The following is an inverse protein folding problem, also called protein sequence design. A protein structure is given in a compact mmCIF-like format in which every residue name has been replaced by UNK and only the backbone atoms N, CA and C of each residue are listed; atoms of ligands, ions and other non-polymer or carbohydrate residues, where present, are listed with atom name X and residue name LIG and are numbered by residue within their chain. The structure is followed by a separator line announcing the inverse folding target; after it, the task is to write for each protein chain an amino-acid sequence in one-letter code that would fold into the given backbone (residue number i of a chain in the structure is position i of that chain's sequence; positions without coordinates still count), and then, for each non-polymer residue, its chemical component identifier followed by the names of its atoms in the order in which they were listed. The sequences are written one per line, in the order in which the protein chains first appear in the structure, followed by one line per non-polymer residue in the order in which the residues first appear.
data_IF_700597771426
#
_entry.id   IF_700597771426
#
_cell.length_a   1.000
_cell.length_b   1.000
_cell.length_c   1.000
_cell.angle_alpha   90.00
_cell.angle_beta   90.00
_cell.angle_gamma   90.00
#
_symmetry.space_group_name_H-M   'P 1'
#
loop_
_entity.id
_entity.type
_entity.pdbx_description
1 polymer ?
2 non-polymer ?
3 water ?
#
# COMPACT_ATOMS: atom_id res chain seq x y z
N UNK A 5 -23.87 7.68 -0.01
CA UNK A 5 -22.53 8.27 -0.26
C UNK A 5 -21.41 7.33 0.18
N UNK A 6 -20.48 7.00 -0.74
CA UNK A 6 -19.31 6.20 -0.39
C UNK A 6 -18.33 6.97 0.52
N UNK A 7 -17.79 6.27 1.53
CA UNK A 7 -16.70 6.79 2.38
C UNK A 7 -15.38 6.60 1.65
N UNK A 8 -14.50 7.60 1.74
CA UNK A 8 -13.17 7.53 1.10
C UNK A 8 -12.07 8.08 2.03
N UNK A 9 -10.96 7.35 2.11
CA UNK A 9 -9.79 7.79 2.87
C UNK A 9 -8.74 8.47 2.01
N UNK A 10 -8.25 9.62 2.47
CA UNK A 10 -7.18 10.32 1.76
C UNK A 10 -5.98 10.64 2.66
N UNK A 11 -4.82 10.73 2.03
CA UNK A 11 -3.60 11.16 2.71
C UNK A 11 -2.95 12.29 1.92
N UNK A 12 -2.39 13.27 2.63
CA UNK A 12 -1.68 14.37 2.00
C UNK A 12 -0.20 14.11 2.10
N UNK A 13 0.47 14.09 0.95
CA UNK A 13 1.93 13.93 0.92
C UNK A 13 2.60 15.10 0.20
N UNK A 14 3.94 15.08 0.16
CA UNK A 14 4.73 16.18 -0.38
C UNK A 14 5.79 16.66 0.60
N UNK A 15 6.79 17.35 0.07
CA UNK A 15 7.97 17.79 0.80
C UNK A 15 7.57 18.71 1.94
N UNK A 16 8.37 18.73 3.00
CA UNK A 16 8.11 19.58 4.18
C UNK A 16 7.93 21.06 3.75
N UNK A 17 7.00 21.76 4.41
CA UNK A 17 6.72 23.18 4.12
C UNK A 17 6.12 23.50 2.73
N UNK A 18 5.72 22.49 1.97
CA UNK A 18 5.05 22.74 0.69
C UNK A 18 3.57 23.09 0.81
N UNK A 19 2.99 22.82 1.97
CA UNK A 19 1.65 23.29 2.31
C UNK A 19 0.60 22.23 2.60
N UNK A 20 1.02 21.07 3.08
CA UNK A 20 0.09 20.00 3.42
C UNK A 20 -0.87 20.42 4.55
N UNK A 21 -0.32 20.89 5.67
CA UNK A 21 -1.17 21.28 6.82
C UNK A 21 -2.11 22.42 6.45
N UNK A 22 -1.57 23.42 5.73
CA UNK A 22 -2.33 24.61 5.39
C UNK A 22 -3.49 24.27 4.45
N UNK A 23 -3.23 23.37 3.49
CA UNK A 23 -4.24 22.87 2.56
C UNK A 23 -5.37 22.12 3.28
N UNK A 24 -5.01 21.22 4.21
CA UNK A 24 -5.96 20.53 5.08
C UNK A 24 -6.75 21.59 5.85
N UNK A 25 -6.01 22.53 6.44
CA UNK A 25 -6.61 23.62 7.20
C UNK A 25 -7.63 24.39 6.38
N UNK A 26 -7.24 24.75 5.15
CA UNK A 26 -8.08 25.54 4.26
C UNK A 26 -9.33 24.76 3.83
N UNK A 27 -9.16 23.48 3.51
CA UNK A 27 -10.30 22.59 3.23
C UNK A 27 -11.33 22.62 4.35
N UNK A 28 -10.87 22.35 5.57
CA UNK A 28 -11.73 22.34 6.75
C UNK A 28 -12.37 23.71 7.01
N UNK A 29 -11.59 24.77 6.85
CA UNK A 29 -12.06 26.14 7.09
C UNK A 29 -13.18 26.58 6.14
N UNK A 30 -13.03 26.28 4.86
CA UNK A 30 -13.99 26.72 3.85
C UNK A 30 -15.24 25.85 3.71
N UNK A 31 -15.20 24.63 4.25
CA UNK A 31 -16.39 23.76 4.31
C UNK A 31 -17.07 23.81 5.69
N UNK A 32 -16.67 24.78 6.51
CA UNK A 32 -17.21 24.95 7.86
C UNK A 32 -16.98 23.74 8.76
N UNK A 33 -15.80 23.14 8.66
CA UNK A 33 -15.46 21.93 9.41
C UNK A 33 -14.31 22.11 10.42
N UNK A 34 -14.26 23.27 11.07
CA UNK A 34 -13.31 23.54 12.15
C UNK A 34 -13.84 23.00 13.50
N UNK A 35 -13.05 22.17 14.21
CA UNK A 35 -13.43 21.66 15.53
C UNK A 35 -13.11 22.64 16.65
N UNK A 53 -10.83 34.78 11.47
CA UNK A 53 -9.64 34.94 10.64
C UNK A 53 -8.96 33.59 10.44
N UNK A 54 -8.34 33.42 9.27
CA UNK A 54 -7.69 32.16 8.88
C UNK A 54 -6.34 31.94 9.56
N UNK A 55 -5.50 32.99 9.62
CA UNK A 55 -4.21 32.94 10.34
C UNK A 55 -4.37 32.47 11.78
N UNK A 56 -5.25 33.14 12.52
CA UNK A 56 -5.78 32.61 13.78
C UNK A 56 -6.65 31.46 13.29
N UNK A 57 -6.58 30.31 13.96
CA UNK A 57 -7.22 29.05 13.50
C UNK A 57 -6.13 28.12 12.97
N UNK A 58 -5.31 28.63 12.06
CA UNK A 58 -4.12 27.90 11.61
C UNK A 58 -3.10 27.75 12.75
N UNK A 59 -2.98 28.78 13.59
CA UNK A 59 -2.19 28.70 14.83
C UNK A 59 -2.76 27.68 15.81
N UNK A 60 -4.08 27.73 16.03
CA UNK A 60 -4.76 26.81 16.95
C UNK A 60 -4.66 25.34 16.51
N UNK A 61 -4.73 25.11 15.20
CA UNK A 61 -4.63 23.76 14.64
C UNK A 61 -3.23 23.17 14.82
N UNK A 62 -2.21 24.01 14.62
CA UNK A 62 -0.82 23.61 14.81
C UNK A 62 -0.56 23.12 16.24
N UNK A 63 -1.18 23.78 17.22
CA UNK A 63 -1.05 23.45 18.65
C UNK A 63 -1.62 22.09 19.01
N UNK A 64 -2.85 21.81 18.56
CA UNK A 64 -3.53 20.53 18.85
C UNK A 64 -2.97 19.37 18.01
N UNK A 75 -9.22 11.28 13.63
CA UNK A 75 -9.30 11.66 12.23
C UNK A 75 -10.40 12.70 12.05
N UNK A 76 -10.14 13.67 11.18
CA UNK A 76 -11.13 14.68 10.84
C UNK A 76 -11.79 14.32 9.52
N UNK A 77 -13.12 14.40 9.50
CA UNK A 77 -13.88 14.07 8.31
C UNK A 77 -14.46 15.36 7.74
N UNK A 78 -14.88 15.30 6.48
CA UNK A 78 -15.75 16.30 5.92
C UNK A 78 -16.56 15.69 4.79
N UNK A 79 -17.60 16.39 4.39
CA UNK A 79 -18.59 15.84 3.49
C UNK A 79 -18.67 16.70 2.22
N UNK A 80 -18.69 16.02 1.08
CA UNK A 80 -18.91 16.64 -0.22
C UNK A 80 -20.26 16.13 -0.79
N UNK A 81 -20.69 16.67 -1.94
CA UNK A 81 -21.96 16.19 -2.51
C UNK A 81 -22.02 14.67 -2.69
N UNK A 82 -20.94 14.07 -3.18
CA UNK A 82 -20.93 12.64 -3.55
C UNK A 82 -20.04 11.76 -2.66
N UNK A 83 -19.33 12.35 -1.71
CA UNK A 83 -18.37 11.59 -0.89
C UNK A 83 -18.38 11.95 0.58
N UNK A 84 -18.12 10.96 1.42
CA UNK A 84 -17.67 11.18 2.80
C UNK A 84 -16.16 10.99 2.77
N UNK A 85 -15.43 11.96 3.28
CA UNK A 85 -13.98 11.97 3.16
C UNK A 85 -13.33 11.98 4.53
N UNK A 86 -12.42 11.02 4.72
CA UNK A 86 -11.62 11.00 5.91
C UNK A 86 -10.14 11.23 5.54
N UNK A 87 -9.53 12.22 6.19
CA UNK A 87 -8.08 12.34 6.19
C UNK A 87 -7.58 11.32 7.21
N UNK A 88 -7.00 10.23 6.70
CA UNK A 88 -6.73 9.03 7.52
C UNK A 88 -5.39 9.12 8.24
N UNK A 89 -4.43 9.82 7.63
CA UNK A 89 -3.10 9.96 8.21
C UNK A 89 -2.33 11.10 7.56
N UNK A 90 -1.16 11.42 8.11
CA UNK A 90 -0.34 12.53 7.62
C UNK A 90 1.14 12.41 8.02
N UNK A 91 2.06 12.73 7.08
CA UNK A 91 3.46 12.85 7.47
C UNK A 91 3.62 13.81 8.64
N UNK A 92 4.49 13.47 9.58
CA UNK A 92 4.84 14.39 10.65
C UNK A 92 4.54 13.90 12.05
N UNK A 93 3.94 12.73 12.17
CA UNK A 93 3.73 12.16 13.49
C UNK A 93 4.48 10.85 13.63
N UNK A 94 4.61 10.41 14.88
CA UNK A 94 5.53 9.34 15.24
C UNK A 94 5.33 8.05 14.44
N UNK A 95 4.07 7.71 14.15
CA UNK A 95 3.77 6.41 13.57
C UNK A 95 3.30 6.47 12.12
N UNK A 96 3.61 7.53 11.41
CA UNK A 96 3.14 7.66 10.05
C UNK A 96 3.58 6.48 9.17
N UNK A 97 4.88 6.18 9.15
CA UNK A 97 5.39 5.10 8.30
C UNK A 97 4.86 3.73 8.79
N UNK A 98 4.83 3.54 10.10
CA UNK A 98 4.34 2.31 10.71
C UNK A 98 2.89 2.02 10.31
N UNK A 99 2.01 3.01 10.52
CA UNK A 99 0.61 2.88 10.12
C UNK A 99 0.42 2.55 8.64
N UNK A 100 1.21 3.19 7.77
CA UNK A 100 1.12 2.92 6.32
C UNK A 100 1.61 1.52 5.97
N UNK A 101 2.71 1.08 6.61
CA UNK A 101 3.30 -0.24 6.36
C UNK A 101 2.43 -1.41 6.84
N UNK A 102 1.84 -1.29 8.02
CA UNK A 102 1.01 -2.35 8.60
C UNK A 102 -0.40 -2.38 8.01
N UNK A 103 -0.76 -1.34 7.26
CA UNK A 103 -2.12 -1.16 6.78
C UNK A 103 -3.13 -0.77 7.85
N UNK A 104 -2.66 -0.28 9.00
CA UNK A 104 -3.54 0.32 10.01
C UNK A 104 -4.20 1.58 9.45
N UNK A 105 -3.44 2.33 8.65
CA UNK A 105 -3.92 3.48 7.89
C UNK A 105 -3.86 3.11 6.42
N UNK A 106 -5.00 3.24 5.75
CA UNK A 106 -5.08 2.92 4.33
C UNK A 106 -5.82 4.01 3.56
N UNK A 107 -5.22 4.49 2.49
CA UNK A 107 -5.83 5.58 1.74
C UNK A 107 -6.35 5.06 0.40
N UNK A 108 -7.44 5.67 -0.06
CA UNK A 108 -7.94 5.41 -1.41
C UNK A 108 -7.28 6.37 -2.39
N UNK A 109 -6.94 7.56 -1.91
CA UNK A 109 -6.30 8.57 -2.74
C UNK A 109 -5.26 9.37 -1.95
N UNK A 110 -4.26 9.87 -2.67
CA UNK A 110 -3.24 10.74 -2.08
C UNK A 110 -3.29 12.08 -2.81
N UNK A 111 -3.20 13.15 -2.03
CA UNK A 111 -3.09 14.48 -2.59
C UNK A 111 -1.63 14.88 -2.42
N UNK A 112 -0.94 14.95 -3.55
CA UNK A 112 0.45 15.36 -3.59
C UNK A 112 0.55 16.87 -3.71
N UNK A 113 1.05 17.52 -2.66
CA UNK A 113 1.22 18.97 -2.60
C UNK A 113 2.64 19.33 -3.07
N UNK A 114 2.73 20.11 -4.14
CA UNK A 114 4.01 20.59 -4.65
C UNK A 114 3.96 22.12 -4.66
N UNK A 115 4.93 22.74 -4.00
CA UNK A 115 5.09 24.19 -3.95
C UNK A 115 5.56 24.74 -5.29
N UNK A 116 4.88 25.78 -5.77
CA UNK A 116 5.23 26.44 -7.02
C UNK A 116 6.59 27.13 -6.94
N UNK A 117 6.99 27.52 -5.73
CA UNK A 117 8.28 28.16 -5.47
C UNK A 117 9.47 27.20 -5.62
N UNK A 118 9.35 25.98 -5.08
CA UNK A 118 10.43 24.98 -5.05
C UNK A 118 10.37 24.02 -6.24
N UNK A 119 9.15 23.67 -6.65
CA UNK A 119 8.94 22.61 -7.63
C UNK A 119 9.07 21.23 -7.00
N UNK A 120 9.15 20.23 -7.86
CA UNK A 120 9.34 18.84 -7.44
C UNK A 120 10.74 18.67 -6.84
N UNK A 121 10.76 18.35 -5.55
CA UNK A 121 11.99 18.10 -4.80
C UNK A 121 12.20 16.59 -4.64
N UNK A 122 13.40 16.17 -4.22
CA UNK A 122 13.63 14.73 -3.99
C UNK A 122 12.56 14.07 -3.11
N UNK A 123 12.15 14.75 -2.03
CA UNK A 123 11.15 14.25 -1.09
C UNK A 123 9.74 14.14 -1.69
N UNK A 124 9.49 14.95 -2.72
CA UNK A 124 8.28 14.84 -3.54
C UNK A 124 8.30 13.52 -4.31
N UNK A 125 9.45 13.20 -4.88
CA UNK A 125 9.60 11.95 -5.65
C UNK A 125 9.46 10.74 -4.74
N UNK A 126 10.11 10.79 -3.58
CA UNK A 126 10.02 9.75 -2.56
C UNK A 126 8.57 9.44 -2.12
N UNK A 127 7.80 10.50 -1.87
CA UNK A 127 6.41 10.36 -1.44
C UNK A 127 5.49 9.81 -2.51
N UNK A 128 5.74 10.17 -3.77
CA UNK A 128 4.99 9.61 -4.87
C UNK A 128 5.31 8.11 -5.02
N UNK A 129 6.58 7.76 -4.83
CA UNK A 129 7.00 6.36 -4.84
C UNK A 129 6.30 5.59 -3.72
N UNK A 130 6.24 6.18 -2.53
CA UNK A 130 5.54 5.57 -1.42
C UNK A 130 4.07 5.29 -1.76
N UNK A 131 3.40 6.25 -2.42
CA UNK A 131 2.00 6.08 -2.81
C UNK A 131 1.86 4.93 -3.81
N UNK A 132 2.74 4.90 -4.81
CA UNK A 132 2.82 3.78 -5.75
C UNK A 132 3.00 2.44 -5.02
N UNK A 133 3.96 2.38 -4.09
CA UNK A 133 4.25 1.17 -3.33
C UNK A 133 3.03 0.64 -2.56
N UNK A 134 2.27 1.56 -1.96
CA UNK A 134 1.10 1.19 -1.16
C UNK A 134 -0.10 0.77 -1.99
N UNK A 135 -0.02 0.93 -3.31
CA UNK A 135 -1.14 0.61 -4.20
C UNK A 135 -2.25 1.66 -4.22
N UNK A 136 -1.91 2.90 -3.83
CA UNK A 136 -2.81 4.03 -4.03
C UNK A 136 -2.92 4.30 -5.54
N UNK A 137 -4.10 4.08 -6.12
CA UNK A 137 -4.28 4.21 -7.57
C UNK A 137 -4.60 5.64 -8.01
N UNK A 138 -5.20 6.43 -7.13
CA UNK A 138 -5.65 7.79 -7.49
C UNK A 138 -4.82 8.88 -6.81
N UNK A 139 -4.22 9.72 -7.64
CA UNK A 139 -3.41 10.84 -7.17
C UNK A 139 -4.03 12.16 -7.65
N UNK A 140 -4.11 13.12 -6.73
CA UNK A 140 -4.50 14.48 -7.04
C UNK A 140 -3.32 15.39 -6.72
N UNK A 141 -2.81 16.09 -7.73
CA UNK A 141 -1.68 17.00 -7.50
C UNK A 141 -2.18 18.43 -7.33
N UNK A 142 -1.75 19.08 -6.26
CA UNK A 142 -1.89 20.52 -6.16
C UNK A 142 -0.53 21.18 -6.31
N UNK A 143 -0.51 22.27 -7.08
CA UNK A 143 0.66 23.10 -7.18
C UNK A 143 0.35 24.33 -6.34
N UNK A 144 0.83 24.27 -5.10
CA UNK A 144 0.49 25.22 -4.06
C UNK A 144 1.41 26.44 -4.07
N UNK A 145 1.06 27.45 -3.28
CA UNK A 145 1.80 28.72 -3.17
C UNK A 145 1.83 29.52 -4.48
N UNK A 146 0.80 29.32 -5.31
CA UNK A 146 0.65 30.09 -6.54
C UNK A 146 0.72 31.59 -6.30
N UNK A 147 0.25 32.04 -5.15
CA UNK A 147 0.33 33.46 -4.78
C UNK A 147 1.77 33.97 -4.68
N UNK A 148 2.70 33.09 -4.29
CA UNK A 148 4.10 33.49 -4.12
C UNK A 148 4.85 33.61 -5.45
N UNK A 149 4.24 33.14 -6.54
CA UNK A 149 4.79 33.30 -7.88
C UNK A 149 3.84 34.13 -8.75
N UNK A 150 3.11 35.05 -8.10
CA UNK A 150 2.23 35.99 -8.79
C UNK A 150 1.12 35.29 -9.63
N UNK A 151 0.72 34.11 -9.18
CA UNK A 151 -0.32 33.32 -9.82
C UNK A 151 -0.01 33.06 -11.31
N UNK A 152 1.27 32.95 -11.63
CA UNK A 152 1.74 32.92 -13.01
C UNK A 152 1.53 31.58 -13.72
N UNK A 153 0.94 31.63 -14.90
CA UNK A 153 0.73 30.45 -15.73
C UNK A 153 2.03 29.74 -16.14
N UNK A 154 3.03 30.52 -16.56
CA UNK A 154 4.30 29.94 -17.01
C UNK A 154 4.96 29.10 -15.91
N UNK A 155 4.88 29.60 -14.66
CA UNK A 155 5.45 28.89 -13.51
C UNK A 155 4.70 27.58 -13.25
N UNK A 156 3.37 27.65 -13.19
CA UNK A 156 2.52 26.46 -12.98
C UNK A 156 2.83 25.38 -13.98
N UNK A 157 2.98 25.77 -15.25
CA UNK A 157 3.24 24.79 -16.32
C UNK A 157 4.61 24.14 -16.25
N UNK A 158 5.61 24.92 -15.81
CA UNK A 158 6.92 24.36 -15.62
C UNK A 158 6.88 23.27 -14.53
N UNK A 159 6.28 23.59 -13.39
CA UNK A 159 6.13 22.64 -12.29
C UNK A 159 5.20 21.47 -12.70
N UNK A 160 4.12 21.76 -13.40
CA UNK A 160 3.23 20.71 -13.90
C UNK A 160 4.00 19.68 -14.73
N UNK A 161 4.85 20.17 -15.63
CA UNK A 161 5.73 19.29 -16.43
C UNK A 161 6.65 18.41 -15.57
N UNK A 162 7.18 18.96 -14.47
CA UNK A 162 7.99 18.15 -13.55
C UNK A 162 7.15 17.04 -12.92
N UNK A 163 5.96 17.43 -12.45
CA UNK A 163 4.98 16.53 -11.86
C UNK A 163 4.55 15.42 -12.83
N UNK A 164 4.31 15.77 -14.10
CA UNK A 164 3.95 14.81 -15.16
C UNK A 164 5.05 13.79 -15.46
N UNK A 165 6.30 14.24 -15.49
CA UNK A 165 7.44 13.37 -15.76
C UNK A 165 7.59 12.31 -14.66
N UNK A 166 7.50 12.74 -13.42
CA UNK A 166 7.59 11.87 -12.25
C UNK A 166 6.47 10.84 -12.19
N UNK A 167 5.23 11.27 -12.42
CA UNK A 167 4.07 10.39 -12.22
C UNK A 167 3.85 9.40 -13.37
N UNK A 168 4.28 9.81 -14.57
CA UNK A 168 4.38 8.93 -15.74
C UNK A 168 5.38 7.81 -15.48
N UNK A 169 6.52 8.14 -14.86
CA UNK A 169 7.53 7.17 -14.45
C UNK A 169 6.91 6.10 -13.55
N UNK A 170 5.95 6.49 -12.71
CA UNK A 170 5.33 5.58 -11.75
C UNK A 170 4.08 4.89 -12.30
N UNK A 171 3.67 5.25 -13.50
CA UNK A 171 2.54 4.57 -14.15
C UNK A 171 1.19 5.25 -14.00
N UNK A 172 1.18 6.46 -13.42
CA UNK A 172 -0.06 7.20 -13.20
C UNK A 172 -0.45 7.99 -14.46
N UNK A 173 -1.76 8.08 -14.70
CA UNK A 173 -2.31 8.79 -15.84
C UNK A 173 -3.63 9.44 -15.45
N UNK A 174 -4.04 10.47 -16.19
CA UNK A 174 -5.36 11.11 -16.02
C UNK A 174 -5.67 11.65 -14.62
N UNK A 175 -4.63 12.19 -13.96
CA UNK A 175 -4.74 12.81 -12.63
C UNK A 175 -4.86 14.33 -12.78
N UNK A 176 -5.58 14.98 -11.86
CA UNK A 176 -5.68 16.45 -11.98
C UNK A 176 -4.45 17.14 -11.39
N UNK A 177 -4.07 18.27 -11.99
CA UNK A 177 -3.01 19.12 -11.50
C UNK A 177 -3.63 20.49 -11.22
N UNK A 178 -3.75 20.83 -9.95
CA UNK A 178 -4.53 22.00 -9.53
C UNK A 178 -3.64 23.12 -8.97
N UNK A 179 -3.64 24.29 -9.64
CA UNK A 179 -2.96 25.48 -9.12
C UNK A 179 -3.71 26.01 -7.90
N UNK A 180 -3.02 26.07 -6.76
CA UNK A 180 -3.69 26.51 -5.54
C UNK A 180 -2.88 27.52 -4.73
N UNK A 181 -3.60 28.30 -3.94
CA UNK A 181 -3.00 29.01 -2.84
C UNK A 181 -3.79 28.60 -1.60
N UNK A 182 -3.24 27.67 -0.84
CA UNK A 182 -3.87 27.21 0.39
C UNK A 182 -4.04 28.37 1.37
N UNK A 183 -3.08 29.29 1.38
CA UNK A 183 -3.14 30.43 2.30
C UNK A 183 -4.26 31.42 1.96
N UNK A 184 -4.36 31.80 0.69
CA UNK A 184 -5.39 32.74 0.25
C UNK A 184 -6.74 32.08 -0.07
N UNK A 185 -6.72 30.80 -0.39
CA UNK A 185 -7.94 30.03 -0.67
C UNK A 185 -8.10 29.52 -2.10
N UNK A 186 -7.33 30.09 -3.03
CA UNK A 186 -7.50 29.82 -4.47
C UNK A 186 -7.53 28.32 -4.84
N UNK A 187 -8.69 27.90 -5.34
CA UNK A 187 -8.92 26.55 -5.90
C UNK A 187 -8.88 25.38 -4.93
N UNK A 188 -8.91 25.65 -3.64
CA UNK A 188 -9.02 24.56 -2.66
C UNK A 188 -10.49 24.15 -2.56
N UNK A 189 -11.32 25.08 -2.10
CA UNK A 189 -12.77 24.90 -2.07
C UNK A 189 -13.44 25.87 -3.04
N UNK A 190 -13.06 27.13 -3.00
CA UNK A 190 -13.67 28.15 -3.87
C UNK A 190 -12.81 28.39 -5.11
N UNK A 191 -13.47 28.62 -6.24
CA UNK A 191 -12.77 28.86 -7.50
C UNK A 191 -12.07 30.21 -7.45
N UNK A 192 -10.86 30.24 -7.98
CA UNK A 192 -10.04 31.43 -8.01
C UNK A 192 -10.50 32.44 -9.08
N UNK A 193 -10.49 33.71 -8.72
CA UNK A 193 -10.64 34.77 -9.70
C UNK A 193 -9.28 35.30 -10.17
N UNK A 194 -8.20 34.71 -9.62
CA UNK A 194 -6.84 35.15 -9.93
C UNK A 194 -6.15 34.33 -11.01
N UNK A 195 -6.77 33.23 -11.44
CA UNK A 195 -6.19 32.35 -12.46
C UNK A 195 -7.23 31.91 -13.51
N UNK A 196 -7.69 32.84 -14.37
CA UNK A 196 -8.69 32.50 -15.40
C UNK A 196 -8.19 31.52 -16.48
N UNK A 197 -6.89 31.25 -16.49
CA UNK A 197 -6.30 30.33 -17.46
C UNK A 197 -6.48 28.84 -17.10
N UNK A 198 -6.99 28.56 -15.90
CA UNK A 198 -7.19 27.19 -15.44
C UNK A 198 -8.64 26.71 -15.53
N UNK A 199 -8.86 25.62 -16.26
CA UNK A 199 -10.21 25.16 -16.58
C UNK A 199 -10.65 23.92 -15.80
N UNK A 200 -9.74 23.36 -15.02
CA UNK A 200 -10.01 22.09 -14.32
C UNK A 200 -10.78 22.26 -13.01
N UNK A 201 -10.82 21.18 -12.22
CA UNK A 201 -11.56 21.20 -10.96
C UNK A 201 -10.77 21.88 -9.82
N UNK A 202 -11.51 22.32 -8.81
CA UNK A 202 -10.91 22.73 -7.55
C UNK A 202 -10.50 21.45 -6.82
N UNK A 203 -9.74 21.59 -5.74
CA UNK A 203 -9.35 20.42 -4.97
C UNK A 203 -10.57 19.64 -4.47
N UNK A 204 -11.52 20.32 -3.85
CA UNK A 204 -12.70 19.67 -3.29
C UNK A 204 -13.57 18.99 -4.38
N UNK A 205 -13.60 19.57 -5.58
CA UNK A 205 -14.23 18.93 -6.74
C UNK A 205 -13.48 17.68 -7.18
N UNK A 206 -12.16 17.69 -7.09
CA UNK A 206 -11.35 16.50 -7.43
C UNK A 206 -11.52 15.38 -6.42
N UNK A 207 -11.66 15.74 -5.14
CA UNK A 207 -11.87 14.76 -4.06
C UNK A 207 -13.25 14.08 -4.20
N UNK A 208 -14.23 14.87 -4.60
CA UNK A 208 -15.59 14.39 -4.83
C UNK A 208 -15.69 13.32 -5.92
N UNK A 209 -14.65 13.22 -6.75
CA UNK A 209 -14.63 12.29 -7.88
C UNK A 209 -13.66 11.11 -7.71
N UNK A 210 -13.17 10.89 -6.49
CA UNK A 210 -12.31 9.74 -6.19
C UNK A 210 -13.14 8.46 -6.38
N UNK A 211 -12.72 7.59 -7.32
CA UNK A 211 -13.48 6.35 -7.55
C UNK A 211 -13.57 5.49 -6.29
N UNK A 212 -14.59 4.65 -6.22
CA UNK A 212 -14.77 3.74 -5.09
C UNK A 212 -13.60 2.75 -5.05
N UNK A 213 -13.21 2.31 -3.84
CA UNK A 213 -12.09 1.37 -3.73
C UNK A 213 -12.36 0.04 -4.46
N UNK A 214 -11.32 -0.53 -5.07
CA UNK A 214 -11.40 -1.87 -5.65
C UNK A 214 -11.62 -2.89 -4.53
N UNK A 215 -12.44 -3.90 -4.80
CA UNK A 215 -12.82 -4.88 -3.78
C UNK A 215 -11.93 -6.12 -3.85
N UNK A 216 -11.61 -6.74 -2.68
CA UNK A 216 -10.83 -7.98 -2.67
C UNK A 216 -11.42 -9.07 -3.59
N UNK A 217 -12.75 -9.15 -3.70
CA UNK A 217 -13.41 -10.07 -4.62
C UNK A 217 -12.96 -9.95 -6.11
N UNK A 218 -12.49 -8.77 -6.49
CA UNK A 218 -12.10 -8.48 -7.89
C UNK A 218 -10.63 -8.66 -8.17
N UNK A 219 -9.85 -8.94 -7.14
CA UNK A 219 -8.44 -9.25 -7.29
C UNK A 219 -8.30 -10.75 -7.57
N UNK A 220 -7.14 -11.22 -8.06
CA UNK A 220 -7.01 -12.64 -8.38
C UNK A 220 -7.13 -13.54 -7.12
N UNK A 221 -7.77 -14.71 -7.28
CA UNK A 221 -7.93 -15.66 -6.18
C UNK A 221 -6.63 -15.98 -5.45
N UNK A 222 -6.68 -15.89 -4.13
CA UNK A 222 -5.57 -16.33 -3.30
C UNK A 222 -6.12 -16.93 -2.03
N UNK A 223 -5.71 -18.16 -1.73
CA UNK A 223 -6.10 -18.86 -0.49
C UNK A 223 -4.86 -19.46 0.17
N UNK A 224 -4.26 -18.74 1.14
CA UNK A 224 -3.13 -19.32 1.89
C UNK A 224 -3.61 -20.52 2.68
N UNK A 225 -2.85 -21.60 2.64
CA UNK A 225 -3.28 -22.85 3.24
C UNK A 225 -2.84 -22.92 4.72
N UNK A 226 -3.80 -23.16 5.61
CA UNK A 226 -3.58 -23.31 7.04
C UNK A 226 -3.23 -24.74 7.40
N UNK A 227 -4.03 -25.68 6.90
CA UNK A 227 -3.85 -27.09 7.21
C UNK A 227 -4.35 -27.96 6.05
N UNK A 228 -3.87 -29.21 6.00
CA UNK A 228 -4.27 -30.19 4.99
C UNK A 228 -4.76 -31.50 5.62
N UNK A 229 -5.99 -31.88 5.27
CA UNK A 229 -6.62 -33.10 5.79
C UNK A 229 -6.83 -34.14 4.69
N UNK A 230 -6.89 -35.40 5.09
CA UNK A 230 -7.34 -36.51 4.26
C UNK A 230 -8.67 -37.00 4.82
N UNK A 231 -9.77 -36.76 4.10
CA UNK A 231 -11.08 -37.25 4.53
C UNK A 231 -11.46 -38.51 3.76
N UNK A 232 -11.74 -39.57 4.50
CA UNK A 232 -12.07 -40.88 3.95
C UNK A 232 -13.29 -40.86 3.02
N UNK A 233 -13.12 -41.37 1.81
CA UNK A 233 -14.18 -41.36 0.82
C UNK A 233 -14.23 -40.05 0.05
N UNK A 234 -13.49 -39.06 0.51
CA UNK A 234 -13.53 -37.72 -0.07
C UNK A 234 -12.16 -37.37 -0.70
N UNK A 235 -11.08 -37.58 0.05
CA UNK A 235 -9.73 -37.25 -0.45
C UNK A 235 -9.12 -36.03 0.22
N UNK A 236 -8.30 -35.32 -0.55
CA UNK A 236 -7.46 -34.25 -0.04
C UNK A 236 -8.25 -32.96 0.12
N UNK A 237 -8.21 -32.41 1.33
CA UNK A 237 -9.05 -31.28 1.73
C UNK A 237 -8.19 -30.22 2.43
N UNK A 238 -7.62 -29.29 1.65
CA UNK A 238 -6.96 -28.14 2.28
C UNK A 238 -7.94 -27.19 2.95
N UNK A 239 -7.45 -26.50 3.98
CA UNK A 239 -8.20 -25.53 4.74
C UNK A 239 -7.48 -24.19 4.70
N UNK A 240 -8.22 -23.13 4.46
CA UNK A 240 -7.62 -21.80 4.41
C UNK A 240 -8.66 -20.72 4.32
N UNK A 241 -8.22 -19.48 4.44
CA UNK A 241 -9.13 -18.36 4.34
C UNK A 241 -8.95 -17.73 2.96
N UNK A 242 -10.06 -17.58 2.22
CA UNK A 242 -10.03 -16.81 0.97
C UNK A 242 -9.68 -15.35 1.30
N UNK A 243 -8.57 -14.87 0.75
CA UNK A 243 -8.12 -13.50 1.01
C UNK A 243 -8.60 -12.56 -0.08
N UNK A 244 -8.50 -13.02 -1.34
CA UNK A 244 -8.94 -12.26 -2.51
C UNK A 244 -9.63 -13.18 -3.53
N UNK A 245 -10.46 -12.62 -4.38
CA UNK A 245 -11.12 -13.38 -5.44
C UNK A 245 -12.22 -14.27 -4.91
N UNK A 246 -12.64 -15.22 -5.73
CA UNK A 246 -13.80 -16.04 -5.47
C UNK A 246 -13.47 -17.47 -5.88
N UNK A 247 -13.72 -18.43 -4.99
CA UNK A 247 -13.58 -19.85 -5.32
C UNK A 247 -14.95 -20.49 -5.53
N UNK A 248 -15.11 -21.16 -6.67
CA UNK A 248 -16.35 -21.89 -7.01
C UNK A 248 -16.08 -23.37 -7.16
N UNK A 249 -17.07 -24.19 -6.84
CA UNK A 249 -17.04 -25.62 -7.17
C UNK A 249 -16.86 -25.76 -8.68
N UNK A 250 -15.89 -26.58 -9.09
CA UNK A 250 -15.57 -26.79 -10.52
C UNK A 250 -14.31 -26.06 -10.95
N UNK A 251 -13.94 -25.00 -10.22
CA UNK A 251 -12.69 -24.30 -10.48
C UNK A 251 -11.51 -25.24 -10.40
N UNK A 252 -10.49 -24.97 -11.21
CA UNK A 252 -9.22 -25.66 -11.06
C UNK A 252 -8.30 -24.71 -10.31
N UNK A 253 -7.66 -25.21 -9.26
CA UNK A 253 -6.70 -24.41 -8.50
C UNK A 253 -5.31 -25.03 -8.53
N UNK A 254 -4.29 -24.18 -8.52
CA UNK A 254 -2.89 -24.60 -8.48
C UNK A 254 -2.24 -24.13 -7.16
N UNK A 255 -1.33 -24.93 -6.62
CA UNK A 255 -0.69 -24.62 -5.33
C UNK A 255 0.77 -24.21 -5.49
N UNK A 256 1.13 -23.09 -4.87
CA UNK A 256 2.53 -22.63 -4.86
C UNK A 256 2.93 -22.32 -3.41
N UNK A 257 4.22 -22.51 -3.07
CA UNK A 257 5.34 -22.91 -3.93
C UNK A 257 5.49 -24.42 -4.18
N UNK A 258 4.52 -25.23 -3.73
CA UNK A 258 4.49 -26.67 -4.02
C UNK A 258 4.85 -27.02 -5.50
N UNK A 259 4.20 -26.35 -6.44
CA UNK A 259 4.45 -26.59 -7.85
C UNK A 259 5.89 -26.29 -8.28
N UNK A 260 6.42 -25.16 -7.80
CA UNK A 260 7.83 -24.80 -8.06
C UNK A 260 8.79 -25.80 -7.39
N UNK A 261 8.51 -26.15 -6.15
CA UNK A 261 9.32 -27.11 -5.40
C UNK A 261 9.38 -28.52 -6.03
N UNK A 262 8.24 -29.02 -6.51
CA UNK A 262 8.16 -30.37 -7.10
C UNK A 262 8.34 -30.42 -8.64
N UNK A 263 8.56 -29.26 -9.25
CA UNK A 263 8.78 -29.14 -10.71
C UNK A 263 7.65 -29.68 -11.60
N UNK A 264 6.44 -29.72 -11.05
CA UNK A 264 5.24 -30.09 -11.79
C UNK A 264 4.04 -29.36 -11.18
N UNK A 265 2.98 -29.14 -11.97
CA UNK A 265 1.83 -28.44 -11.39
C UNK A 265 1.14 -29.28 -10.33
N UNK A 266 1.03 -28.74 -9.12
CA UNK A 266 0.20 -29.33 -8.08
C UNK A 266 -1.16 -28.63 -8.17
N UNK A 267 -2.09 -29.25 -8.87
CA UNK A 267 -3.37 -28.61 -9.19
C UNK A 267 -4.47 -29.64 -9.38
N UNK A 268 -5.70 -29.19 -9.27
CA UNK A 268 -6.84 -30.06 -9.52
C UNK A 268 -8.14 -29.31 -9.37
N UNK A 269 -9.23 -30.01 -9.68
CA UNK A 269 -10.56 -29.44 -9.65
C UNK A 269 -11.11 -29.43 -8.22
N UNK A 270 -11.74 -28.32 -7.86
CA UNK A 270 -12.42 -28.21 -6.58
C UNK A 270 -13.76 -28.92 -6.68
N UNK A 271 -13.84 -30.06 -5.99
CA UNK A 271 -15.04 -30.91 -6.02
C UNK A 271 -16.13 -30.46 -5.05
N UNK A 272 -15.73 -29.80 -3.97
CA UNK A 272 -16.68 -29.32 -2.95
C UNK A 272 -16.01 -28.36 -1.99
N UNK A 273 -16.85 -27.54 -1.34
CA UNK A 273 -16.44 -26.53 -0.39
C UNK A 273 -17.28 -26.66 0.88
N UNK A 274 -16.64 -26.64 2.04
CA UNK A 274 -17.39 -26.67 3.29
C UNK A 274 -16.94 -25.60 4.28
N UNK A 275 -17.93 -25.04 4.96
CA UNK A 275 -17.73 -24.13 6.09
C UNK A 275 -18.75 -24.46 7.16
N UNK A 276 -18.29 -24.50 8.41
CA UNK A 276 -19.13 -24.91 9.55
C UNK A 276 -19.85 -26.21 9.27
N UNK A 277 -19.13 -27.12 8.62
CA UNK A 277 -19.64 -28.46 8.30
C UNK A 277 -20.89 -28.46 7.39
N UNK A 278 -21.00 -27.42 6.55
CA UNK A 278 -22.10 -27.30 5.58
C UNK A 278 -21.53 -26.99 4.18
N UNK A 279 -22.20 -27.50 3.12
CA UNK A 279 -21.74 -27.24 1.75
C UNK A 279 -21.89 -25.78 1.32
N UNK A 280 -20.94 -25.32 0.51
CA UNK A 280 -21.02 -24.03 -0.20
C UNK A 280 -20.76 -24.30 -1.68
N UNK A 281 -21.35 -23.50 -2.55
CA UNK A 281 -21.07 -23.57 -3.98
C UNK A 281 -19.96 -22.62 -4.36
N UNK A 282 -19.80 -21.57 -3.55
CA UNK A 282 -18.73 -20.59 -3.74
C UNK A 282 -18.20 -20.06 -2.40
N UNK A 283 -16.96 -19.58 -2.40
CA UNK A 283 -16.38 -18.97 -1.19
C UNK A 283 -15.82 -17.59 -1.52
N UNK A 284 -16.05 -16.62 -0.63
CA UNK A 284 -15.72 -15.20 -0.87
C UNK A 284 -14.65 -14.71 0.12
N UNK A 285 -14.02 -13.53 -0.15
CA UNK A 285 -13.03 -12.98 0.79
C UNK A 285 -13.51 -13.00 2.23
N UNK A 286 -12.66 -13.51 3.12
CA UNK A 286 -13.03 -13.68 4.53
C UNK A 286 -13.51 -15.07 4.94
N UNK A 287 -13.89 -15.90 3.98
CA UNK A 287 -14.41 -17.24 4.28
C UNK A 287 -13.28 -18.21 4.64
N UNK A 288 -13.37 -18.81 5.82
CA UNK A 288 -12.48 -19.89 6.24
C UNK A 288 -13.13 -21.20 5.84
N UNK A 289 -12.47 -21.93 4.94
CA UNK A 289 -13.10 -23.07 4.29
C UNK A 289 -12.24 -24.30 4.20
N UNK A 290 -12.91 -25.45 4.07
CA UNK A 290 -12.31 -26.66 3.58
C UNK A 290 -12.72 -26.81 2.13
N UNK A 291 -11.77 -27.16 1.28
CA UNK A 291 -12.08 -27.49 -0.11
C UNK A 291 -11.37 -28.75 -0.60
N UNK A 292 -12.18 -29.67 -1.12
CA UNK A 292 -11.74 -30.95 -1.62
C UNK A 292 -11.21 -30.78 -3.04
N UNK A 293 -9.94 -31.11 -3.24
CA UNK A 293 -9.31 -30.96 -4.56
C UNK A 293 -8.97 -32.33 -5.20
N UNK A 294 -9.64 -32.65 -6.30
CA UNK A 294 -9.39 -33.89 -7.05
C UNK A 294 -7.93 -34.00 -7.52
N UNK A 295 -7.34 -35.19 -7.39
CA UNK A 295 -6.04 -35.50 -7.97
C UNK A 295 -4.81 -34.89 -7.31
N UNK A 296 -4.97 -34.39 -6.10
CA UNK A 296 -3.85 -33.84 -5.36
C UNK A 296 -3.62 -34.70 -4.12
N UNK A 297 -2.37 -35.07 -3.89
CA UNK A 297 -2.00 -35.89 -2.74
C UNK A 297 -1.82 -35.01 -1.49
N UNK A 298 -2.20 -35.55 -0.33
CA UNK A 298 -2.05 -34.86 0.96
C UNK A 298 -0.60 -34.43 1.22
N UNK A 299 0.34 -35.18 0.69
CA UNK A 299 1.75 -34.90 0.93
C UNK A 299 2.32 -33.80 0.05
N UNK A 300 1.58 -33.40 -0.98
CA UNK A 300 2.05 -32.42 -1.96
C UNK A 300 1.75 -30.99 -1.55
N UNK A 301 0.90 -30.83 -0.54
CA UNK A 301 0.53 -29.50 -0.07
C UNK A 301 0.59 -29.45 1.45
N UNK A 302 0.96 -28.29 1.98
CA UNK A 302 1.10 -28.10 3.41
C UNK A 302 0.87 -26.62 3.80
N UNK A 303 0.85 -26.34 5.10
CA UNK A 303 0.79 -24.99 5.65
C UNK A 303 1.78 -24.03 4.96
N UNK A 304 1.30 -22.85 4.56
CA UNK A 304 2.15 -21.88 3.87
C UNK A 304 2.14 -21.98 2.36
N UNK A 305 1.55 -23.05 1.82
CA UNK A 305 1.26 -23.12 0.38
C UNK A 305 0.09 -22.17 0.15
N UNK A 306 -0.10 -21.75 -1.09
CA UNK A 306 -1.19 -20.82 -1.44
C UNK A 306 -1.84 -21.34 -2.72
N UNK A 307 -3.18 -21.37 -2.72
CA UNK A 307 -3.95 -21.77 -3.89
C UNK A 307 -4.35 -20.54 -4.71
N UNK A 308 -4.32 -20.69 -6.04
CA UNK A 308 -4.82 -19.68 -6.97
C UNK A 308 -5.35 -20.35 -8.24
N UNK A 309 -5.96 -19.57 -9.14
CA UNK A 309 -6.36 -20.11 -10.44
C UNK A 309 -5.12 -20.26 -11.32
N UNK A 310 -5.16 -21.26 -12.21
CA UNK A 310 -4.01 -21.61 -13.06
C UNK A 310 -3.71 -20.45 -14.00
N UNK A 311 -4.79 -19.73 -14.29
CA UNK A 311 -4.86 -18.46 -14.96
C UNK A 311 -3.96 -17.37 -14.31
N UNK A 312 -3.98 -17.32 -12.98
CA UNK A 312 -3.33 -16.27 -12.24
C UNK A 312 -2.65 -16.87 -11.02
N UNK A 313 -1.55 -17.64 -11.22
CA UNK A 313 -1.01 -18.42 -10.11
C UNK A 313 -0.30 -17.52 -9.10
N UNK A 314 -0.29 -17.92 -7.80
CA UNK A 314 0.43 -17.14 -6.79
C UNK A 314 1.91 -16.99 -7.17
N UNK A 315 2.44 -15.77 -6.98
CA UNK A 315 3.82 -15.45 -7.31
C UNK A 315 4.75 -16.12 -6.29
N UNK A 316 5.81 -16.75 -6.80
CA UNK A 316 6.79 -17.44 -5.96
C UNK A 316 8.13 -16.71 -6.00
N UNK A 317 8.62 -16.27 -4.84
CA UNK A 317 9.98 -15.79 -4.75
C UNK A 317 10.86 -16.99 -4.42
N UNK A 318 11.70 -17.39 -5.37
CA UNK A 318 12.63 -18.50 -5.19
C UNK A 318 13.88 -17.98 -4.47
N UNK A 319 14.74 -18.89 -4.03
CA UNK A 319 15.98 -18.50 -3.34
C UNK A 319 16.95 -17.76 -4.28
N UNK A 320 16.88 -18.06 -5.58
CA UNK A 320 17.65 -17.34 -6.59
C UNK A 320 17.05 -15.95 -6.90
N UNK A 321 15.88 -15.66 -6.33
CA UNK A 321 15.29 -14.34 -6.48
C UNK A 321 15.53 -13.50 -5.23
N UNK A 322 15.21 -12.22 -5.31
CA UNK A 322 15.18 -11.34 -4.15
C UNK A 322 13.93 -10.48 -4.23
N UNK A 323 13.73 -9.67 -3.21
CA UNK A 323 12.64 -8.71 -3.17
C UNK A 323 12.96 -7.48 -2.32
N UNK A 324 12.47 -6.35 -2.78
CA UNK A 324 12.61 -5.09 -2.06
C UNK A 324 11.41 -4.91 -1.15
N UNK A 325 11.65 -4.33 0.01
CA UNK A 325 10.63 -4.14 1.02
C UNK A 325 10.91 -2.86 1.76
N UNK A 326 9.87 -2.29 2.31
CA UNK A 326 10.01 -1.19 3.26
C UNK A 326 9.63 -1.77 4.59
N UNK A 327 10.50 -1.58 5.59
CA UNK A 327 10.22 -2.10 6.93
C UNK A 327 10.21 -0.99 7.97
N UNK A 328 9.60 -1.27 9.11
CA UNK A 328 9.75 -0.46 10.30
C UNK A 328 10.30 -1.37 11.40
N UNK A 329 11.43 -0.98 11.99
CA UNK A 329 12.05 -1.78 13.06
C UNK A 329 11.34 -1.55 14.40
N UNK A 330 10.67 -2.59 14.88
CA UNK A 330 9.87 -2.50 16.10
C UNK A 330 10.69 -2.81 17.35
N UNK A 331 11.57 -3.80 17.27
CA UNK A 331 12.45 -4.19 18.36
C UNK A 331 13.63 -4.98 17.84
N UNK A 332 14.81 -4.67 18.35
CA UNK A 332 16.02 -5.41 18.08
C UNK A 332 17.03 -5.04 19.16
N UNK A 333 17.74 -6.05 19.72
CA UNK A 333 18.61 -5.81 20.89
C UNK A 333 19.87 -4.97 20.62
N UNK A 334 20.27 -4.88 19.36
CA UNK A 334 21.48 -4.17 18.98
C UNK A 334 21.21 -3.33 17.73
N UNK A 335 21.60 -3.83 16.56
CA UNK A 335 21.33 -3.17 15.28
C UNK A 335 21.26 -4.23 14.18
N UNK A 336 20.45 -3.97 13.16
CA UNK A 336 20.34 -4.83 11.97
C UNK A 336 21.39 -4.41 10.92
N UNK A 337 22.14 -5.39 10.42
CA UNK A 337 23.15 -5.16 9.37
C UNK A 337 22.99 -6.19 8.24
N UNK A 338 23.65 -5.95 7.11
CA UNK A 338 23.70 -6.91 6.00
C UNK A 338 24.12 -8.29 6.54
N UNK A 339 23.38 -9.33 6.13
CA UNK A 339 23.67 -10.69 6.56
C UNK A 339 22.77 -11.17 7.67
N UNK A 340 22.02 -10.25 8.28
CA UNK A 340 21.07 -10.62 9.33
C UNK A 340 20.07 -11.62 8.75
N UNK A 341 19.78 -12.68 9.51
CA UNK A 341 19.00 -13.80 8.98
C UNK A 341 17.94 -14.29 9.95
N UNK A 342 16.84 -13.53 10.08
CA UNK A 342 15.71 -13.87 10.93
C UNK A 342 14.65 -14.69 10.17
N UNK A 343 13.43 -14.80 10.73
CA UNK A 343 12.36 -15.53 10.07
C UNK A 343 11.33 -14.54 9.56
N UNK A 344 10.85 -14.78 8.35
CA UNK A 344 9.81 -13.96 7.75
C UNK A 344 8.48 -14.70 7.87
N UNK A 345 7.47 -13.99 8.34
CA UNK A 345 6.12 -14.50 8.50
C UNK A 345 5.21 -13.67 7.60
N UNK A 346 4.54 -14.33 6.66
CA UNK A 346 3.56 -13.69 5.78
C UNK A 346 2.44 -14.71 5.57
N UNK A 347 1.20 -14.21 5.56
CA UNK A 347 -0.01 -15.05 5.46
C UNK A 347 0.11 -16.31 6.36
N UNK A 348 0.18 -17.51 5.79
CA UNK A 348 0.34 -18.70 6.61
C UNK A 348 1.76 -19.30 6.54
N UNK A 349 2.68 -18.61 5.87
CA UNK A 349 4.02 -19.15 5.66
C UNK A 349 5.06 -18.57 6.60
N UNK A 350 6.15 -19.31 6.80
CA UNK A 350 7.33 -18.77 7.47
C UNK A 350 8.57 -19.39 6.88
N UNK A 351 9.56 -18.56 6.61
CA UNK A 351 10.80 -18.98 5.99
C UNK A 351 11.95 -18.17 6.58
N UNK A 352 13.16 -18.76 6.62
CA UNK A 352 14.31 -17.92 6.95
C UNK A 352 14.58 -16.95 5.79
N UNK A 353 15.00 -15.73 6.15
CA UNK A 353 15.26 -14.68 5.16
C UNK A 353 16.62 -14.02 5.44
N UNK A 354 17.29 -13.54 4.39
CA UNK A 354 18.56 -12.86 4.56
C UNK A 354 18.50 -11.42 4.08
N UNK A 355 19.04 -10.51 4.89
CA UNK A 355 19.17 -9.11 4.53
C UNK A 355 20.39 -8.93 3.62
N UNK A 356 20.16 -8.66 2.33
CA UNK A 356 21.26 -8.53 1.37
C UNK A 356 21.78 -7.11 1.28
N UNK A 357 20.88 -6.14 1.29
CA UNK A 357 21.25 -4.75 1.18
C UNK A 357 20.30 -3.92 2.01
N UNK A 358 20.81 -2.83 2.56
CA UNK A 358 19.96 -1.82 3.12
C UNK A 358 20.20 -0.62 2.23
N UNK A 359 19.21 -0.31 1.40
CA UNK A 359 19.34 0.75 0.40
C UNK A 359 19.15 2.13 0.98
N UNK A 360 18.28 2.27 1.96
CA UNK A 360 17.94 3.58 2.50
C UNK A 360 17.45 3.47 3.94
N UNK A 361 17.86 4.42 4.76
CA UNK A 361 17.28 4.66 6.07
C UNK A 361 16.18 5.69 5.87
N UNK A 362 15.03 5.44 6.49
CA UNK A 362 13.85 6.26 6.28
C UNK A 362 13.39 6.81 7.63
N UNK A 363 13.19 8.12 7.69
CA UNK A 363 12.56 8.79 8.83
C UNK A 363 11.15 8.22 9.03
N UNK A 364 10.90 7.61 10.21
CA UNK A 364 9.59 7.01 10.53
C UNK A 364 8.43 8.01 10.65
N UNK A 365 8.74 9.31 10.72
CA UNK A 365 7.74 10.37 10.84
C UNK A 365 7.27 10.88 9.48
N UNK A 366 8.20 10.97 8.54
CA UNK A 366 7.90 11.63 7.27
C UNK A 366 7.78 10.68 6.10
N UNK A 367 8.42 9.51 6.21
CA UNK A 367 8.53 8.60 5.08
C UNK A 367 9.62 9.01 4.11
N UNK A 368 10.43 9.99 4.50
CA UNK A 368 11.52 10.47 3.67
C UNK A 368 12.89 9.84 4.00
N UNK A 369 13.72 9.70 2.98
CA UNK A 369 15.05 9.12 3.10
C UNK A 369 16.00 10.08 3.82
N UNK A 370 16.70 9.58 4.83
CA UNK A 370 17.65 10.41 5.60
C UNK A 370 19.09 9.96 5.37
N UNK A 371 19.26 8.78 4.80
CA UNK A 371 20.57 8.26 4.46
C UNK A 371 20.44 7.19 3.40
N UNK A 372 21.33 7.23 2.42
CA UNK A 372 21.45 6.16 1.44
C UNK A 372 22.51 5.18 1.88
N UNK A 373 22.23 3.90 1.65
CA UNK A 373 23.15 2.81 1.97
C UNK A 373 23.70 2.85 3.40
N UNK A 374 22.82 2.94 4.41
CA UNK A 374 23.33 2.96 5.77
C UNK A 374 23.92 1.61 6.15
N UNK A 375 24.88 1.62 7.06
CA UNK A 375 25.56 0.40 7.49
C UNK A 375 24.64 -0.42 8.40
N UNK A 376 23.77 0.25 9.14
CA UNK A 376 22.95 -0.41 10.12
C UNK A 376 21.62 0.28 10.29
N UNK A 377 20.69 -0.43 10.92
CA UNK A 377 19.36 0.04 11.22
C UNK A 377 19.04 -0.40 12.65
N UNK A 378 18.37 0.48 13.41
CA UNK A 378 18.04 0.22 14.81
C UNK A 378 16.53 0.36 15.04
N UNK A 379 16.10 -0.04 16.23
CA UNK A 379 14.73 0.14 16.69
C UNK A 379 14.21 1.56 16.40
N UNK A 380 13.00 1.65 15.85
CA UNK A 380 12.38 2.93 15.49
C UNK A 380 12.66 3.44 14.08
N UNK A 381 13.70 2.94 13.43
CA UNK A 381 14.01 3.31 12.04
C UNK A 381 13.12 2.55 11.07
N UNK A 382 12.80 3.23 9.97
CA UNK A 382 12.24 2.58 8.82
C UNK A 382 13.40 2.38 7.85
N UNK A 383 13.29 1.44 6.93
CA UNK A 383 14.32 1.23 5.91
C UNK A 383 13.76 0.56 4.65
N UNK A 384 14.45 0.77 3.52
CA UNK A 384 14.19 0.02 2.29
C UNK A 384 15.29 -1.04 2.23
N UNK A 385 14.89 -2.30 2.09
CA UNK A 385 15.82 -3.42 2.17
C UNK A 385 15.63 -4.39 1.00
N UNK A 386 16.71 -5.08 0.65
CA UNK A 386 16.65 -6.16 -0.33
C UNK A 386 16.79 -7.44 0.47
N UNK A 387 15.78 -8.29 0.38
CA UNK A 387 15.73 -9.54 1.11
C UNK A 387 15.77 -10.74 0.18
N UNK A 388 16.42 -11.81 0.63
CA UNK A 388 16.46 -13.07 -0.08
C UNK A 388 15.88 -14.18 0.78
N UNK A 389 14.76 -14.80 0.33
CA UNK A 389 14.19 -15.97 1.00
C UNK A 389 15.16 -17.14 0.96
N UNK A 390 15.36 -17.84 2.08
CA UNK A 390 16.24 -19.00 2.14
C UNK A 390 15.48 -20.29 1.85
N UNK A 391 14.16 -20.18 1.69
CA UNK A 391 13.31 -21.24 1.15
C UNK A 391 12.28 -20.51 0.27
N UNK A 392 11.78 -21.16 -0.80
CA UNK A 392 10.79 -20.47 -1.66
C UNK A 392 9.55 -20.04 -0.88
N UNK A 393 9.01 -18.88 -1.22
CA UNK A 393 7.83 -18.32 -0.54
C UNK A 393 6.92 -17.61 -1.51
N UNK A 394 5.61 -17.70 -1.28
CA UNK A 394 4.65 -16.89 -2.02
C UNK A 394 4.57 -15.51 -1.39
N UNK A 395 4.94 -14.51 -2.17
CA UNK A 395 4.78 -13.11 -1.77
C UNK A 395 4.25 -12.31 -2.96
N UNK A 396 3.48 -11.26 -2.68
CA UNK A 396 3.00 -10.37 -3.74
C UNK A 396 3.36 -8.95 -3.35
N UNK A 397 3.72 -8.09 -4.33
CA UNK A 397 3.89 -6.68 -4.04
C UNK A 397 2.60 -6.15 -3.44
N UNK A 398 2.66 -5.32 -2.40
CA UNK A 398 1.43 -4.78 -1.78
C UNK A 398 0.56 -3.99 -2.75
N UNK A 399 1.17 -3.44 -3.81
CA UNK A 399 0.44 -2.67 -4.79
C UNK A 399 -0.51 -3.53 -5.62
N UNK A 400 -0.17 -4.82 -5.78
CA UNK A 400 -1.00 -5.79 -6.50
C UNK A 400 -1.99 -6.49 -5.57
N UNK A 401 -1.48 -7.27 -4.60
CA UNK A 401 -2.33 -7.99 -3.64
C UNK A 401 -1.82 -7.77 -2.20
N UNK A 402 -2.38 -6.75 -1.50
CA UNK A 402 -1.87 -6.36 -0.18
C UNK A 402 -1.98 -7.46 0.90
N UNK A 403 -3.00 -8.30 0.81
CA UNK A 403 -3.21 -9.41 1.74
C UNK A 403 -2.04 -10.41 1.77
N UNK A 404 -1.22 -10.38 0.72
CA UNK A 404 -0.05 -11.26 0.62
C UNK A 404 1.23 -10.46 0.45
N UNK A 405 1.15 -9.16 0.70
CA UNK A 405 2.30 -8.27 0.55
C UNK A 405 2.83 -7.69 1.84
N UNK A 406 2.18 -8.01 2.96
CA UNK A 406 2.61 -7.54 4.28
C UNK A 406 3.16 -8.71 5.10
N UNK A 407 4.21 -8.44 5.86
CA UNK A 407 4.88 -9.49 6.60
C UNK A 407 5.47 -9.02 7.92
N UNK A 408 5.78 -9.98 8.78
CA UNK A 408 6.49 -9.67 10.01
C UNK A 408 7.86 -10.33 9.96
N UNK A 409 8.85 -9.70 10.57
CA UNK A 409 10.14 -10.35 10.85
C UNK A 409 10.19 -10.76 12.33
N UNK A 410 10.50 -12.02 12.58
CA UNK A 410 10.61 -12.52 13.95
C UNK A 410 11.98 -13.11 14.20
N UNK A 411 12.45 -12.98 15.43
CA UNK A 411 13.76 -13.48 15.85
C UNK A 411 13.82 -13.31 17.36
N UNK A 412 14.52 -14.23 18.03
CA UNK A 412 14.81 -14.14 19.47
C UNK A 412 13.53 -14.02 20.31
N UNK A 413 12.47 -14.72 19.88
CA UNK A 413 11.19 -14.72 20.57
C UNK A 413 10.38 -13.43 20.54
N UNK A 414 10.67 -12.54 19.58
CA UNK A 414 9.90 -11.31 19.46
C UNK A 414 9.70 -10.85 18.01
N UNK A 415 8.86 -9.82 17.84
CA UNK A 415 8.60 -9.22 16.55
C UNK A 415 9.63 -8.11 16.28
N UNK A 416 10.52 -8.37 15.34
CA UNK A 416 11.62 -7.47 15.04
C UNK A 416 11.16 -6.30 14.15
N UNK A 417 10.33 -6.61 13.16
CA UNK A 417 9.95 -5.63 12.17
C UNK A 417 8.63 -5.99 11.52
N UNK A 418 7.94 -4.97 11.02
CA UNK A 418 6.80 -5.14 10.11
C UNK A 418 7.24 -4.61 8.75
N UNK A 419 6.80 -5.27 7.68
CA UNK A 419 7.25 -4.91 6.35
C UNK A 419 6.18 -4.97 5.28
N UNK A 420 6.49 -4.41 4.12
CA UNK A 420 5.62 -4.54 2.95
C UNK A 420 6.48 -4.70 1.72
N UNK A 421 6.06 -5.59 0.84
CA UNK A 421 6.78 -5.91 -0.37
C UNK A 421 6.64 -4.80 -1.43
N UNK A 422 7.76 -4.24 -1.88
CA UNK A 422 7.79 -3.23 -2.93
C UNK A 422 7.73 -3.90 -4.30
N UNK A 423 8.72 -4.76 -4.57
CA UNK A 423 8.86 -5.42 -5.86
C UNK A 423 9.70 -6.68 -5.70
N UNK A 424 9.63 -7.54 -6.70
CA UNK A 424 10.32 -8.83 -6.70
C UNK A 424 11.26 -8.85 -7.91
N UNK A 425 12.52 -9.22 -7.68
CA UNK A 425 13.53 -9.31 -8.75
C UNK A 425 13.88 -10.77 -9.00
N UNK A 426 13.49 -11.28 -10.16
CA UNK A 426 13.80 -12.67 -10.51
C UNK A 426 15.28 -12.81 -10.85
N UNK A 427 15.87 -13.96 -10.52
CA UNK A 427 17.32 -14.18 -10.64
C UNK A 427 17.87 -14.17 -12.06
X LIG B 1 3.67 21.26 5.45
X LIG B 1 4.98 21.03 6.14
X LIG B 1 3.69 20.69 4.04
X LIG B 1 2.42 20.96 6.26
X LIG B 1 3.59 22.85 5.19
X LIG B 1 2.69 23.94 5.95
X LIG B 1 3.16 24.03 7.38
X LIG B 1 1.21 23.77 5.66
X LIG B 1 3.18 25.26 5.17
X LIG B 1 4.52 25.74 5.31
X LIG B 1 4.52 27.26 5.40
X LIG B 1 4.09 27.85 4.16
X LIG B 1 3.58 27.79 6.46
X LIG B 1 4.14 29.01 6.97
X LIG B 1 2.32 28.12 5.69
X LIG B 1 1.49 29.08 6.35
X LIG B 1 2.88 28.60 4.36
X LIG B 1 1.99 28.31 3.20
X LIG B 1 1.37 27.14 2.94
X LIG B 1 0.63 27.21 1.81
X LIG B 1 0.79 28.45 1.32
X LIG B 1 0.30 29.21 0.14
X LIG B 1 -0.47 28.68 -0.68
X LIG B 1 0.70 30.50 0.01
X LIG B 1 1.52 31.10 0.90
X LIG B 1 1.88 32.39 0.71
X LIG B 1 2.01 30.46 1.99
X LIG B 1 1.68 29.17 2.26
#
# INVERSE_FOLDING_TARGET
MPKEKPHVNIVFIGHVDHGKSTTIGRLLYDTGNIPETIIKKFEEMGEKGKSFKFAWVMDRLKEERERGITIDVAHTKFETPHRYITIIDAPGHRDFVKNMITGASQADAAVLVVAATDGVMPQTKEHAFLARTLGIKHIIVTINKMDMVNYDQKVFEKVKAQVEKLLKTLGYKDFPVIPTSAWNGDNVVKKSDKMPWYNGPTLIEALDQIPEPEKPIDKPLRIPIQDVYSIKGVGTVPVGRVETGKLKVGDVVIFEPASTIFHKPIQGEVKSIEMHHEPLQEALPGDNIGFNVRGVSKNDIKRGDVAGHTDKPPTVVRTKDTFKAQIIVLNHPTAITVGYSPVLHAHTAQIPVRFEQILAKVDPRTGNIVEENPQFIKTGDSAIVVLRPMKPVVLEPVKEIPQLGRFAIRDMGMTIAAGMVISIQKGEHHHHHH
GDP PB O1B O2B O3B O3A PA O1A O2A O5' C5' C4' O4' C3' O3' C2' O2' C1' N9 C8 N7 C5 C6 O6 N1 C2 N2 N3 C4
#
